data_IF_735508286713
#
_entry.id   IF_735508286713
#
_cell.length_a   1.000
_cell.length_b   1.000
_cell.length_c   1.000
_cell.angle_alpha   90.00
_cell.angle_beta   90.00
_cell.angle_gamma   90.00
#
_symmetry.space_group_name_H-M   'P 1'
#
loop_
_entity.id
_entity.type
_entity.pdbx_description
1 polymer ?
#
# COMPACT_ATOMS: atom_id res chain seq x y z
N UNK A 1 26.21 -1.69 26.51
CA UNK A 1 25.99 -1.63 24.69
C UNK A 1 25.03 -2.34 24.45
N UNK A 2 24.27 -2.02 23.88
CA UNK A 2 23.29 -2.97 22.71
C UNK A 2 22.39 -2.08 21.89
N UNK A 3 22.27 -1.11 21.29
CA UNK A 3 21.55 -0.63 20.65
C UNK A 3 21.16 -1.84 19.66
N UNK A 4 20.02 -2.31 20.27
CA UNK A 4 18.82 -3.44 19.75
C UNK A 4 17.80 -1.92 18.57
N UNK A 5 18.63 -2.15 17.76
CA UNK A 5 18.03 -1.57 16.57
C UNK A 5 16.82 -1.31 16.39
N UNK A 6 16.29 0.17 16.44
CA UNK A 6 14.97 0.89 16.00
C UNK A 6 14.12 0.02 15.08
N UNK A 7 13.69 -1.53 15.44
CA UNK A 7 13.01 -1.97 14.46
C UNK A 7 11.98 -1.17 13.87
N UNK A 8 11.71 -0.97 12.58
CA UNK A 8 10.62 0.21 12.18
C UNK A 8 8.73 -0.64 12.62
N UNK A 9 8.27 0.25 13.22
CA UNK A 9 7.23 0.01 13.87
C UNK A 9 6.21 -1.08 12.88
N UNK A 10 6.57 -0.87 11.48
CA UNK A 10 6.02 -1.59 10.85
C UNK A 10 6.53 -2.99 10.58
N UNK A 11 8.00 -2.85 10.94
CA UNK A 11 8.66 -4.42 10.71
C UNK A 11 7.96 -5.47 12.31
N UNK A 12 8.36 -4.50 13.45
CA UNK A 12 7.89 -5.25 14.52
C UNK A 12 5.85 -5.69 14.76
N UNK A 13 5.29 -4.68 13.85
CA UNK A 13 3.60 -5.30 13.21
C UNK A 13 4.04 -6.47 12.75
N UNK A 14 4.59 -6.44 11.66
CA UNK A 14 4.94 -7.90 10.54
C UNK A 14 5.11 -9.26 11.80
N UNK A 15 6.27 -8.74 12.61
CA UNK A 15 6.74 -10.34 13.10
C UNK A 15 5.38 -10.42 14.28
N UNK A 16 5.08 -9.17 14.99
CA UNK A 16 3.76 -9.49 15.77
C UNK A 16 2.15 -10.98 15.10
N UNK A 17 2.54 -10.01 14.04
CA UNK A 17 1.35 -10.45 13.34
C UNK A 17 1.68 -11.97 12.53
N UNK A 18 3.26 -12.02 12.34
CA UNK A 18 3.45 -13.42 11.97
C UNK A 18 3.26 -14.58 12.91
N UNK A 19 3.54 -13.74 14.22
CA UNK A 19 4.06 -14.69 15.88
C UNK A 19 2.78 -15.29 16.03
N UNK A 20 1.59 -13.99 15.93
CA UNK A 20 0.32 -14.37 16.04
C UNK A 20 -0.36 -15.61 15.33
N UNK A 21 -0.30 -15.59 13.87
CA UNK A 21 -0.67 -16.61 13.45
C UNK A 21 -0.15 -17.72 13.30
N UNK A 22 1.15 -18.15 13.85
CA UNK A 22 2.04 -19.61 14.40
C UNK A 22 1.02 -19.93 15.77
N UNK A 23 1.03 -18.87 16.90
CA UNK A 23 0.88 -19.61 17.77
C UNK A 23 -0.89 -19.55 17.57
N UNK A 24 -1.76 -19.39 16.45
CA UNK A 24 -3.41 -19.74 16.62
C UNK A 24 -3.35 -21.09 15.61
N UNK A 25 -1.86 -21.36 15.06
CA UNK A 25 -1.85 -22.96 14.12
C UNK A 25 -1.70 -23.65 15.36
N UNK A 26 -0.44 -23.32 16.31
CA UNK A 26 -0.61 -24.20 17.37
C UNK A 26 -1.73 -24.40 18.51
N UNK A 27 -2.74 -23.28 18.48
CA UNK A 27 -3.49 -23.62 19.33
C UNK A 27 -4.48 -24.44 18.63
N UNK A 28 -4.73 -24.24 17.43
CA UNK A 28 -5.65 -25.25 16.31
C UNK A 28 -5.31 -26.48 16.28
N UNK A 29 -4.14 -27.23 16.19
CA UNK A 29 -2.86 -28.30 16.71
C UNK A 29 -3.29 -29.19 17.62
N UNK A 30 -3.84 -28.42 19.19
CA UNK A 30 -4.09 -28.54 20.39
C UNK A 30 -5.30 -28.91 20.62
N UNK A 31 -6.20 -28.06 19.31
CA UNK A 31 -8.11 -28.17 19.73
C UNK A 31 -8.50 -29.30 18.94
N UNK A 32 -7.26 -29.53 17.50
CA UNK A 32 -8.02 -30.55 16.92
C UNK A 32 -7.48 -32.00 16.72
N UNK A 33 -6.96 -32.17 17.77
CA UNK A 33 -7.20 -33.86 18.55
C UNK A 33 -8.53 -34.24 19.02
N UNK A 34 -9.20 -35.32 18.06
CA UNK A 34 -10.52 -35.65 18.38
C UNK A 34 -11.04 -36.16 20.10
N UNK A 35 -10.17 -36.03 20.77
CA UNK A 35 -10.28 -36.72 22.03
C UNK A 35 -11.12 -34.95 22.94
N UNK A 36 -12.09 -35.53 23.12
CA UNK A 36 -12.51 -35.04 24.33
C UNK A 36 -11.90 -33.96 25.44
N UNK A 37 -11.76 -32.67 24.80
CA UNK A 37 -11.28 -31.86 25.42
C UNK A 37 -10.28 -32.28 27.12
N UNK A 38 -9.50 -32.32 26.67
CA UNK A 38 -7.98 -33.09 27.23
C UNK A 38 -7.70 -31.99 27.90
N UNK A 39 -8.14 -31.95 29.20
CA UNK A 39 -8.06 -30.38 29.70
C UNK A 39 -6.46 -30.35 30.38
N UNK A 40 -5.58 -31.61 30.47
CA UNK A 40 -4.23 -31.03 30.81
C UNK A 40 -3.46 -31.04 29.48
N UNK A 41 -3.96 -31.05 28.40
CA UNK A 41 -3.01 -30.33 27.38
C UNK A 41 -3.36 -29.26 27.18
N UNK A 42 -4.60 -28.87 27.26
CA UNK A 42 -4.98 -26.97 27.27
C UNK A 42 -4.98 -26.81 28.15
N UNK A 43 -4.42 -26.71 29.37
CA UNK A 43 -3.92 -26.28 30.84
C UNK A 43 -2.21 -26.04 30.47
N UNK A 44 -1.40 -27.40 30.00
CA UNK A 44 -0.05 -27.50 29.73
C UNK A 44 0.26 -26.05 28.30
N UNK A 45 -0.53 -26.06 27.61
CA UNK A 45 -0.70 -25.06 26.31
C UNK A 45 -0.32 -23.84 26.84
N UNK A 46 -1.94 -23.21 27.42
CA UNK A 46 -1.75 -21.73 28.39
C UNK A 46 -0.97 -21.27 29.26
N UNK A 47 -0.17 -22.46 30.33
CA UNK A 47 1.01 -22.25 31.21
C UNK A 47 1.88 -21.84 30.38
N UNK A 48 2.44 -22.80 28.90
CA UNK A 48 3.17 -22.65 28.49
C UNK A 48 3.45 -21.11 27.13
N UNK A 49 2.56 -21.10 26.36
CA UNK A 49 2.14 -20.21 25.33
C UNK A 49 1.29 -18.64 25.95
N UNK A 50 0.81 -18.76 27.26
CA UNK A 50 -0.56 -17.61 27.26
C UNK A 50 0.46 -16.48 27.52
N UNK A 51 1.25 -16.13 28.21
CA UNK A 51 2.37 -14.62 27.86
C UNK A 51 2.80 -14.48 27.06
N UNK A 52 3.02 -15.63 25.68
CA UNK A 52 3.55 -15.53 24.71
C UNK A 52 2.69 -14.82 23.81
N UNK A 53 1.62 -15.40 23.84
CA UNK A 53 -0.15 -14.54 22.94
C UNK A 53 0.12 -13.52 23.46
N UNK A 54 0.11 -13.05 24.65
CA UNK A 54 -0.25 -11.71 25.85
C UNK A 54 0.62 -10.63 24.81
N UNK A 55 2.12 -11.00 25.16
CA UNK A 55 3.12 -10.46 24.65
C UNK A 55 3.13 -9.90 23.19
N UNK A 56 2.84 -10.83 22.31
CA UNK A 56 2.35 -10.58 20.67
C UNK A 56 1.19 -9.74 20.62
N UNK A 57 0.57 -9.63 20.81
CA UNK A 57 -1.22 -9.09 21.28
C UNK A 57 -0.68 -7.61 21.54
N UNK A 58 -0.16 -7.42 22.43
CA UNK A 58 0.59 -6.00 23.24
C UNK A 58 1.40 -5.33 21.69
N UNK A 59 2.25 -6.55 21.73
CA UNK A 59 3.18 -5.40 20.69
C UNK A 59 2.59 -5.28 19.40
N UNK A 60 1.48 -5.68 19.07
CA UNK A 60 0.75 -5.60 17.75
C UNK A 60 -0.24 -4.14 18.04
N UNK A 61 -0.53 -4.24 19.63
CA UNK A 61 -1.70 -3.04 19.31
C UNK A 61 -0.57 -1.54 19.65
N UNK A 62 0.80 -1.75 20.35
CA UNK A 62 1.20 -1.00 20.32
C UNK A 62 1.87 -0.23 19.24
N UNK A 63 2.64 -1.58 17.99
CA UNK A 63 3.19 -0.73 16.62
C UNK A 63 1.47 -0.56 16.28
N UNK A 64 0.55 -1.10 15.84
CA UNK A 64 -0.55 -0.30 15.50
C UNK A 64 -0.89 0.86 15.71
N UNK A 65 -1.09 1.35 16.95
CA UNK A 65 -1.02 2.61 17.49
C UNK A 65 -0.34 3.62 17.20
N UNK A 66 1.38 3.52 17.48
CA UNK A 66 2.11 4.17 16.51
C UNK A 66 2.29 4.59 15.27
N UNK A 67 2.19 3.88 14.33
CA UNK A 67 1.71 3.55 13.28
C UNK A 67 0.46 4.56 12.72
N UNK A 68 -0.54 4.61 13.39
CA UNK A 68 -1.55 4.99 13.31
C UNK A 68 -1.57 6.83 13.63
N UNK A 69 -0.76 7.16 14.79
CA UNK A 69 -0.46 8.51 15.13
C UNK A 69 0.76 9.10 14.08
N UNK A 70 1.68 8.34 13.54
CA UNK A 70 2.31 8.73 12.61
C UNK A 70 1.69 8.77 10.98
N UNK A 71 0.66 8.19 10.67
CA UNK A 71 -0.17 8.38 9.52
C UNK A 71 -0.96 10.09 9.57
N UNK A 72 -1.75 10.31 10.97
CA UNK A 72 -2.46 11.46 11.24
C UNK A 72 -1.43 12.24 11.09
N UNK A 73 -0.41 12.37 11.95
CA UNK A 73 0.61 13.56 11.43
C UNK A 73 1.34 13.70 10.08
N UNK A 74 1.44 12.59 9.34
CA UNK A 74 1.44 13.33 8.06
C UNK A 74 0.70 13.75 7.08
N UNK A 75 -0.56 13.04 7.71
CA UNK A 75 -2.23 13.44 6.88
C UNK A 75 -2.17 15.05 7.25
N UNK A 76 -1.93 15.35 8.62
CA UNK A 76 -2.17 16.71 9.04
C UNK A 76 -1.02 17.90 8.40
N UNK A 77 0.24 17.25 8.09
CA UNK A 77 1.51 18.10 7.45
C UNK A 77 1.12 18.43 5.89
N UNK A 78 0.22 17.07 5.39
CA UNK A 78 -0.26 17.44 4.02
C UNK A 78 -1.01 18.45 3.88
N UNK A 79 -2.17 18.34 4.70
CA UNK A 79 -3.31 19.23 4.74
C UNK A 79 -2.84 20.23 5.48
N UNK A 80 -1.59 20.96 5.91
CA UNK A 80 -1.38 22.37 5.86
C UNK A 80 -0.71 22.55 5.09
N UNK A 81 0.33 21.80 4.62
CA UNK A 81 0.82 22.16 2.78
C UNK A 81 0.01 22.67 2.17
N UNK A 82 -0.77 22.17 2.13
CA UNK A 82 -1.70 22.68 1.18
C UNK A 82 -2.63 23.59 1.48
N UNK A 83 -2.67 24.39 2.53
CA UNK A 83 -3.26 25.77 3.28
C UNK A 83 -2.08 26.70 3.45
N UNK A 84 -0.53 26.14 3.57
CA UNK A 84 0.39 27.15 3.26
C UNK A 84 1.20 27.36 2.15
N UNK A 85 0.17 27.59 1.36
CA UNK A 85 1.17 27.61 0.13
C UNK A 85 1.27 29.38 0.29
N UNK A 86 1.54 29.77 0.95
CA UNK A 86 2.41 31.27 0.34
C UNK A 86 2.84 31.59 -0.57
N UNK A 87 2.58 32.25 -1.41
CA UNK A 87 2.89 32.85 -2.47
C UNK A 87 4.42 33.81 -2.53
N UNK A 88 4.46 34.33 -1.25
CA UNK A 88 5.61 35.20 -0.99
C UNK A 88 7.00 34.89 -0.39
N UNK A 89 7.08 33.39 -0.59
CA UNK A 89 8.42 33.33 -0.47
C UNK A 89 8.81 32.23 -1.64
N UNK A 90 9.28 33.21 -2.56
CA UNK A 90 10.37 32.94 -3.78
C UNK A 90 11.67 32.17 -3.36
N UNK A 91 12.24 32.26 -1.98
CA UNK A 91 13.76 32.28 -1.90
C UNK A 91 14.11 30.65 -1.31
N UNK A 92 12.98 29.87 -0.79
CA UNK A 92 13.41 28.60 0.34
C UNK A 92 12.86 27.45 -0.52
N UNK A 93 12.94 27.52 -1.97
CA UNK A 93 12.48 26.31 -2.70
C UNK A 93 14.44 25.46 -3.12
N UNK A 94 15.32 25.96 -2.88
CA UNK A 94 16.55 25.30 -3.22
C UNK A 94 17.24 24.84 -2.18
N UNK A 95 16.82 24.64 -0.91
CA UNK A 95 17.64 23.93 0.01
C UNK A 95 17.08 22.63 0.73
N UNK A 96 16.79 21.85 0.18
CA UNK A 96 15.80 20.55 0.15
C UNK A 96 16.79 19.87 -1.18
N UNK A 97 17.68 19.89 -1.62
CA UNK A 97 18.03 18.88 -3.00
C UNK A 97 19.52 18.79 -2.63
N UNK A 98 20.70 19.34 -1.08
CA UNK A 98 21.52 18.98 -1.06
C UNK A 98 21.68 18.66 0.41
N UNK A 99 21.67 17.36 0.89
CA UNK A 99 22.18 16.87 1.65
C UNK A 99 22.62 15.45 0.79
N UNK A 100 23.62 15.59 0.79
CA UNK A 100 24.94 14.60 0.45
C UNK A 100 25.73 15.07 -1.18
N UNK A 101 26.95 15.00 -0.76
CA UNK A 101 28.18 15.91 -1.95
C UNK A 101 28.22 17.21 -2.10
N UNK A 102 28.86 18.14 -0.71
CA UNK A 102 30.18 18.51 -1.42
C UNK A 102 30.76 19.39 -0.71
N UNK A 103 31.75 18.88 -0.06
CA UNK A 103 32.89 19.29 0.82
C UNK A 103 34.01 20.22 0.01
N UNK A 104 34.23 21.21 0.66
CA UNK A 104 35.16 22.41 0.44
C UNK A 104 34.67 23.44 -0.79
N UNK A 105 34.47 24.99 -0.66
CA UNK A 105 35.75 25.82 -0.25
C UNK A 105 35.08 26.97 0.39
N UNK A 106 35.87 27.28 1.25
CA UNK A 106 35.60 28.59 1.95
C UNK A 106 36.53 29.56 0.76
N UNK A 107 36.09 30.90 1.03
CA UNK A 107 36.96 32.20 0.99
C UNK A 107 35.58 33.15 0.84
N UNK A 108 35.34 33.95 2.02
CA UNK A 108 35.87 35.53 2.88
C UNK A 108 36.29 36.69 1.30
N UNK A 109 35.17 37.48 1.22
CA UNK A 109 35.28 38.56 0.48
C UNK A 109 34.27 39.56 0.85
N UNK A 110 34.36 40.66 0.63
CA UNK A 110 33.27 41.43 0.99
C UNK A 110 33.18 42.15 -0.52
N UNK A 111 31.65 42.84 -0.95
CA UNK A 111 31.48 44.09 -1.74
C UNK A 111 32.22 44.09 -3.05
N UNK A 112 31.65 43.85 -4.14
CA UNK A 112 31.42 44.53 -5.76
C UNK A 112 30.14 43.86 -6.28
N UNK A 113 28.50 43.81 -5.97
CA UNK A 113 27.93 42.91 -6.98
C UNK A 113 27.22 43.20 -8.26
N UNK A 114 27.99 44.46 -9.03
CA UNK A 114 27.39 45.32 -10.08
C UNK A 114 28.74 44.48 -11.08
N UNK A 115 29.84 44.44 -10.81
CA UNK A 115 31.11 43.46 -11.64
C UNK A 115 30.48 41.57 -11.64
N UNK A 116 30.43 41.58 -10.72
CA UNK A 116 30.10 39.84 -10.59
C UNK A 116 28.74 39.13 -11.82
N UNK A 117 28.10 40.18 -12.04
CA UNK A 117 26.98 40.00 -13.15
C UNK A 117 27.21 40.66 -14.81
N UNK A 118 27.99 41.17 -14.63
CA UNK A 118 29.08 41.57 -16.19
C UNK A 118 30.29 40.85 -16.33
N UNK A 119 30.83 39.83 -15.07
CA UNK A 119 31.98 39.03 -15.48
C UNK A 119 30.65 37.56 -15.96
N UNK A 120 29.80 37.68 -15.32
CA UNK A 120 29.15 36.62 -15.60
C UNK A 120 28.38 36.42 -16.84
N UNK A 121 28.08 36.98 -17.24
CA UNK A 121 27.39 37.71 -18.53
C UNK A 121 28.68 37.40 -19.74
N UNK A 122 29.71 37.97 -19.14
CA UNK A 122 30.50 37.39 -20.00
C UNK A 122 31.62 36.42 -19.98
N UNK A 123 31.17 36.02 -18.97
CA UNK A 123 31.64 34.06 -18.70
C UNK A 123 30.49 33.22 -19.25
N UNK A 124 29.32 33.22 -19.68
CA UNK A 124 28.01 32.79 -19.76
C UNK A 124 28.21 32.91 -21.49
N UNK A 125 28.57 34.19 -21.83
CA UNK A 125 28.53 34.57 -23.45
C UNK A 125 29.78 34.20 -24.27
N UNK A 126 30.64 34.50 -23.13
CA UNK A 126 32.57 34.45 -23.82
C UNK A 126 32.92 33.36 -23.34
N UNK A 127 33.04 32.29 -22.98
CA UNK A 127 33.48 31.16 -22.51
C UNK A 127 33.53 29.95 -23.47
N UNK A 128 32.91 30.52 -24.89
CA UNK A 128 32.65 29.49 -26.07
C UNK A 128 34.04 30.08 -27.05
N UNK A 129 34.34 31.31 -26.86
CA UNK A 129 35.31 32.18 -27.76
C UNK A 129 36.84 32.14 -27.77
N UNK A 130 37.74 30.66 -26.84
CA UNK A 130 38.72 30.37 -26.81
C UNK A 130 39.01 29.71 -27.07
N UNK A 131 38.18 29.01 -28.15
CA UNK A 131 38.86 27.49 -28.98
C UNK A 131 38.00 28.25 -30.51
N UNK A 132 39.43 29.31 -31.02
CA UNK A 132 38.92 29.69 -32.04
C UNK A 132 39.72 28.65 -33.38
N UNK A 133 38.45 27.50 -33.95
CA UNK A 133 38.80 27.12 -35.09
C UNK A 133 38.78 28.38 -35.96
N UNK A 134 40.14 28.57 -35.88
CA UNK A 134 41.25 29.31 -37.09
C UNK A 134 40.83 28.14 -38.46
N UNK A 135 39.59 28.59 -39.52
CA UNK A 135 40.00 27.74 -41.01
C UNK A 135 40.14 28.61 -41.40
N UNK A 136 40.86 28.33 -43.09
CA UNK A 136 42.06 29.09 -43.44
C UNK A 136 41.77 30.54 -44.60
N UNK A 137 40.65 30.83 -44.02
CA UNK A 137 40.51 32.19 -45.12
C UNK A 137 40.12 33.07 -44.17
N UNK A 138 40.21 33.74 -43.11
CA UNK A 138 40.82 35.23 -42.49
C UNK A 138 39.07 36.20 -42.62
N UNK A 139 38.10 35.06 -43.54
CA UNK A 139 36.82 35.93 -42.93
C UNK A 139 36.03 36.09 -41.87
N UNK A 140 36.06 37.10 -40.70
CA UNK A 140 35.10 37.19 -39.69
C UNK A 140 33.67 36.52 -40.20
N UNK A 141 33.24 35.51 -39.62
CA UNK A 141 31.94 34.62 -39.83
C UNK A 141 30.93 36.15 -39.06
N UNK A 142 30.71 36.76 -39.67
CA UNK A 142 29.81 37.98 -39.06
C UNK A 142 28.94 37.71 -38.19
N UNK A 143 28.83 38.42 -37.47
CA UNK A 143 28.01 38.25 -35.74
C UNK A 143 26.30 38.08 -36.22
N UNK A 144 26.37 38.65 -37.41
CA UNK A 144 24.36 38.47 -38.40
C UNK A 144 24.31 37.16 -38.31
N UNK A 145 25.43 36.31 -39.00
CA UNK A 145 24.97 34.44 -39.25
C UNK A 145 24.87 33.59 -37.99
N UNK A 146 25.88 34.26 -36.88
CA UNK A 146 25.40 33.69 -35.58
C UNK A 146 24.31 33.86 -35.19
N UNK A 147 23.64 35.14 -35.39
CA UNK A 147 22.30 35.56 -34.52
C UNK A 147 21.58 34.99 -35.60
N UNK A 148 21.33 34.52 -36.97
CA UNK A 148 20.84 33.65 -37.79
C UNK A 148 20.69 32.27 -37.29
N UNK A 149 21.90 31.76 -37.32
CA UNK A 149 22.20 30.40 -36.58
C UNK A 149 21.55 30.22 -34.97
N UNK A 150 21.30 31.07 -34.08
CA UNK A 150 20.41 30.99 -33.41
C UNK A 150 19.09 31.32 -33.19
N UNK A 151 18.25 31.83 -34.13
CA UNK A 151 17.18 32.32 -33.87
C UNK A 151 16.34 31.03 -34.81
N UNK A 152 17.24 30.50 -35.23
CA UNK A 152 16.23 28.81 -36.10
C UNK A 152 16.52 28.04 -34.74
N UNK A 153 17.97 27.66 -34.08
CA UNK A 153 17.82 27.02 -32.70
C UNK A 153 16.50 27.49 -31.67
N UNK A 154 16.57 28.55 -31.34
CA UNK A 154 15.40 29.17 -30.65
C UNK A 154 13.57 28.77 -31.14
N UNK A 155 13.64 29.22 -32.62
CA UNK A 155 12.23 28.78 -33.28
C UNK A 155 12.44 27.25 -33.06
N UNK A 156 13.30 26.45 -33.71
CA UNK A 156 13.28 24.99 -33.05
C UNK A 156 13.28 24.48 -31.79
N UNK A 157 13.61 25.12 -30.43
CA UNK A 157 13.16 24.80 -29.40
C UNK A 157 11.55 25.05 -29.25
N UNK A 158 11.12 26.37 -29.20
CA UNK A 158 9.83 26.81 -29.54
C UNK A 158 9.39 25.46 -30.23
N UNK A 159 9.29 25.22 -31.34
CA UNK A 159 8.70 23.95 -32.20
C UNK A 159 8.56 22.75 -31.03
N UNK A 160 9.45 22.44 -30.24
CA UNK A 160 10.04 21.34 -29.84
C UNK A 160 9.25 21.30 -28.26
N UNK A 161 8.89 22.46 -27.69
CA UNK A 161 8.60 22.68 -26.70
C UNK A 161 7.23 22.98 -26.83
N UNK A 162 6.28 22.95 -28.04
CA UNK A 162 5.03 22.98 -28.02
C UNK A 162 4.27 21.50 -28.45
N UNK A 163 5.20 20.89 -29.52
CA UNK A 163 5.04 19.46 -29.22
C UNK A 163 5.15 18.31 -28.35
N UNK A 164 6.04 19.12 -27.21
CA UNK A 164 6.26 18.47 -25.38
C UNK A 164 4.73 18.85 -24.40
N UNK A 165 4.68 20.02 -25.19
CA UNK A 165 3.25 20.81 -24.44
C UNK A 165 1.72 19.92 -24.86
N UNK A 166 2.03 19.64 -26.50
CA UNK A 166 0.95 18.52 -27.08
C UNK A 166 1.16 17.53 -26.56
N UNK A 167 1.96 16.84 -26.36
CA UNK A 167 2.36 15.21 -25.88
C UNK A 167 1.98 14.86 -24.87
N UNK A 168 2.23 16.24 -23.69
CA UNK A 168 1.80 16.05 -22.27
C UNK A 168 0.68 16.14 -21.62
N UNK A 169 0.03 17.02 -23.28
CA UNK A 169 -1.64 17.59 -22.79
C UNK A 169 -2.25 16.26 -23.18
N UNK A 170 -1.88 15.48 -24.53
CA UNK A 170 -2.37 14.24 -24.81
C UNK A 170 -2.62 13.05 -24.08
N UNK A 171 -1.10 13.09 -23.08
CA UNK A 171 -0.83 12.05 -22.07
C UNK A 171 -1.68 11.95 -20.86
N UNK A 172 -2.12 13.61 -20.59
CA UNK A 172 -2.68 13.84 -19.63
C UNK A 172 -4.25 13.49 -19.64
N UNK A 173 -4.68 13.69 -20.85
CA UNK A 173 -6.14 13.13 -21.50
C UNK A 173 -6.38 11.62 -21.45
N UNK A 174 -4.93 10.72 -21.90
CA UNK A 174 -4.99 9.31 -22.03
C UNK A 174 -5.19 9.11 -20.17
N UNK A 175 -4.10 9.54 -19.60
CA UNK A 175 -4.16 9.55 -18.12
C UNK A 175 -5.68 9.64 -17.32
N UNK A 176 -6.27 10.47 -18.18
CA UNK A 176 -7.61 11.12 -16.99
C UNK A 176 -8.57 9.79 -17.97
N UNK A 177 -8.72 9.41 -18.92
CA UNK A 177 -9.76 8.32 -19.60
C UNK A 177 -9.29 7.14 -18.31
N UNK A 178 -8.21 6.76 -18.58
CA UNK A 178 -7.65 5.90 -17.91
C UNK A 178 -8.00 5.76 -16.27
N UNK A 179 -7.95 7.07 -15.96
CA UNK A 179 -8.43 6.83 -14.29
C UNK A 179 -10.13 7.21 -14.18
N UNK A 180 -11.07 7.11 -15.36
CA UNK A 180 -12.06 7.33 -15.51
C UNK A 180 -12.54 5.89 -15.98
N UNK A 181 -11.93 5.16 -16.85
CA UNK A 181 -11.95 3.67 -16.74
C UNK A 181 -11.91 2.91 -15.56
N UNK A 182 -10.42 3.11 -14.53
CA UNK A 182 -10.54 2.92 -13.15
C UNK A 182 -11.21 2.80 -12.24
N UNK A 183 -11.70 4.19 -12.31
CA UNK A 183 -13.15 4.65 -11.26
C UNK A 183 -14.37 3.27 -11.73
N UNK A 184 -14.99 3.00 -12.77
CA UNK A 184 -15.54 2.69 -13.58
C UNK A 184 -15.28 0.90 -13.01
N UNK A 185 -14.34 0.62 -13.14
CA UNK A 185 -13.96 -0.76 -12.64
C UNK A 185 -13.76 -0.93 -11.12
N UNK A 186 -13.26 0.01 -10.34
CA UNK A 186 -13.68 -0.28 -9.09
C UNK A 186 -15.08 -0.25 -8.40
N UNK A 187 -15.71 0.54 -9.01
CA UNK A 187 -17.49 0.73 -9.12
C UNK A 187 -18.12 -0.85 -9.74
N UNK A 188 -17.66 -1.10 -10.62
CA UNK A 188 -17.43 -2.78 -10.40
C UNK A 188 -17.57 -4.12 -9.71
N UNK A 189 -15.98 -3.24 -9.24
CA UNK A 189 -15.30 -4.10 -7.84
C UNK A 189 -16.21 -4.30 -6.35
N UNK A 190 -16.29 -2.94 -6.75
CA UNK A 190 -17.45 -2.43 -5.11
C UNK A 190 -18.60 -3.14 -5.34
N UNK A 191 -19.89 -3.32 -5.94
CA UNK A 191 -21.06 -4.18 -6.44
C UNK A 191 -20.68 -5.48 -6.47
N UNK A 192 -19.38 -6.13 -6.89
CA UNK A 192 -18.97 -7.35 -6.85
C UNK A 192 -18.91 -7.52 -5.32
N UNK A 193 -18.24 -6.95 -4.80
CA UNK A 193 -17.47 -7.23 -2.97
C UNK A 193 -18.98 -7.35 -2.33
N UNK A 194 -19.36 -6.28 -2.77
CA UNK A 194 -20.90 -6.13 -1.67
C UNK A 194 -21.76 -7.26 -2.27
N UNK A 195 -22.36 -8.04 -3.68
CA UNK A 195 -22.94 -8.93 -3.85
C UNK A 195 -22.26 -10.31 -3.16
N UNK A 196 -20.76 -10.33 -2.77
CA UNK A 196 -19.99 -11.44 -2.71
C UNK A 196 -20.58 -11.83 -0.93
N UNK A 197 -20.02 -10.41 -0.36
CA UNK A 197 -20.44 -9.79 0.63
C UNK A 197 -22.02 -10.54 1.32
N UNK A 198 -23.12 -10.60 0.79
CA UNK A 198 -24.24 -10.88 0.83
C UNK A 198 -24.71 -11.93 0.83
N UNK A 199 -23.77 -12.63 -0.50
CA UNK A 199 -23.99 -14.33 -0.74
C UNK A 199 -23.02 -15.14 0.83
N UNK A 200 -22.05 -14.18 1.16
CA UNK A 200 -21.60 -14.94 2.19
C UNK A 200 -22.50 -15.09 3.25
N UNK A 201 -22.71 -13.79 3.69
CA UNK A 201 -24.00 -13.72 4.82
C UNK A 201 -25.41 -14.41 5.08
N UNK A 202 -25.41 -14.66 3.64
CA UNK A 202 -26.81 -15.41 3.31
C UNK A 202 -26.52 -17.10 3.82
N UNK A 203 -25.52 -17.65 2.86
CA UNK A 203 -24.65 -19.01 3.38
C UNK A 203 -24.42 -19.44 4.88
N UNK A 204 -23.50 -17.96 5.41
CA UNK A 204 -23.34 -18.19 6.55
C UNK A 204 -24.88 -17.83 7.26
N UNK A 205 -25.76 -17.25 7.63
CA UNK A 205 -27.13 -17.38 7.82
C UNK A 205 -27.74 -18.77 7.50
N UNK A 206 -27.82 -19.74 6.11
CA UNK A 206 -28.01 -20.88 6.09
C UNK A 206 -27.61 -21.75 7.25
N UNK A 207 -26.17 -21.59 6.95
CA UNK A 207 -25.31 -22.59 8.22
C UNK A 207 -25.78 -22.56 9.31
N UNK A 208 -25.94 -21.02 10.13
CA UNK A 208 -26.14 -21.40 11.21
C UNK A 208 -27.57 -21.35 11.59
N UNK A 209 -28.40 -21.17 10.49
CA UNK A 209 -29.45 -22.31 10.83
C UNK A 209 -29.62 -23.54 10.86
N UNK A 210 -28.86 -24.11 10.43
CA UNK A 210 -28.43 -25.92 10.96
C UNK A 210 -27.67 -25.94 11.65
N UNK A 211 -27.87 -25.43 12.35
CA UNK A 211 -27.14 -25.57 13.77
C UNK A 211 -27.72 -26.69 14.75
N UNK A 212 -26.80 -27.42 15.46
CA UNK A 212 -27.46 -29.14 15.71
C UNK A 212 -28.53 -28.92 16.49
N UNK A 213 -29.74 -28.52 16.84
CA UNK A 213 -30.78 -28.70 17.74
C UNK A 213 -31.76 -29.07 17.10
N UNK A 214 -31.81 -28.75 15.62
CA UNK A 214 -33.31 -29.50 14.84
C UNK A 214 -32.76 -30.66 14.50
N UNK A 215 -31.36 -30.87 13.75
CA UNK A 215 -31.04 -32.04 12.88
C UNK A 215 -31.63 -33.25 13.80
N UNK A 216 -30.75 -33.17 15.52
CA UNK A 216 -30.81 -34.12 15.93
C UNK A 216 -33.22 -34.41 16.58
N UNK A 217 -33.91 -33.69 16.46
CA UNK A 217 -35.04 -33.67 16.39
C UNK A 217 -36.20 -34.47 15.40
N UNK A 218 -35.05 -34.02 14.17
CA UNK A 218 -35.68 -34.41 13.16
C UNK A 218 -35.52 -36.41 13.12
N UNK A 219 -33.94 -36.35 13.48
CA UNK A 219 -33.61 -37.74 13.46
C UNK A 219 -34.11 -38.47 14.98
N UNK A 220 -34.57 -38.26 15.80
CA UNK A 220 -35.04 -38.52 16.79
C UNK A 220 -36.65 -38.86 16.48
N UNK A 221 -37.40 -37.99 15.67
CA UNK A 221 -38.37 -38.30 15.13
C UNK A 221 -38.37 -39.67 13.87
N UNK A 222 -37.30 -39.49 13.65
CA UNK A 222 -37.48 -40.65 12.12
C UNK A 222 -37.29 -42.18 12.97
N UNK A 223 -36.77 -41.94 13.78
CA UNK A 223 -36.03 -43.01 14.66
C UNK A 223 -37.33 -43.33 15.41
N UNK A 224 -38.17 -43.10 16.00
CA UNK A 224 -39.40 -43.39 17.18
C UNK A 224 -40.75 -43.16 15.38
N UNK A 225 -40.78 -43.24 14.47
CA UNK A 225 -41.26 -43.53 13.33
C UNK A 225 -40.93 -44.97 12.73
N UNK A 226 -39.80 -44.95 12.70
CA UNK A 226 -39.18 -46.33 12.01
C UNK A 226 -39.25 -47.35 13.03
N UNK A 227 -39.30 -47.37 14.65
CA UNK A 227 -39.60 -48.24 15.75
C UNK A 227 -41.36 -48.56 15.26
N UNK A 228 -42.00 -48.15 14.94
CA UNK A 228 -43.42 -47.98 15.07
C UNK A 228 -43.72 -48.59 13.64
N UNK A 229 -42.79 -48.81 12.45
CA UNK A 229 -43.24 -48.91 11.35
C UNK A 229 -42.31 -50.83 11.70
N UNK A 230 -41.63 -50.75 12.19
CA UNK A 230 -40.53 -52.34 12.92
C UNK A 230 -42.14 -52.94 13.53
N UNK A 231 -42.73 -52.37 14.31
CA UNK A 231 -43.70 -53.11 15.41
C UNK A 231 -44.57 -53.48 14.62
N UNK A 232 -45.11 -52.69 13.70
CA UNK A 232 -46.36 -53.27 12.72
C UNK A 232 -45.91 -54.03 11.98
N UNK A 233 -44.55 -54.07 11.12
CA UNK A 233 -43.97 -55.22 10.50
C UNK A 233 -44.33 -56.43 11.17
N UNK A 234 -43.40 -56.69 12.43
CA UNK A 234 -43.33 -57.79 13.73
C UNK A 234 -44.76 -58.79 13.78
N UNK A 235 -45.93 -57.20 14.15
CA UNK A 235 -47.01 -57.77 13.74
C UNK A 235 -47.92 -58.19 13.32
N UNK A 236 -47.61 -58.12 11.77
CA UNK A 236 -48.07 -58.93 10.37
C UNK A 236 -47.29 -59.78 10.44
N UNK A 237 -45.94 -60.10 10.50
CA UNK A 237 -44.91 -61.57 10.52
C UNK A 237 -46.13 -62.42 11.60
N UNK A 238 -46.21 -62.25 12.75
CA UNK A 238 -46.64 -62.77 14.10
C UNK A 238 -48.29 -63.36 13.35
N UNK A 239 -49.12 -62.26 12.68
CA UNK A 239 -50.15 -62.90 12.37
C UNK A 239 -50.65 -63.63 10.83
N UNK A 240 -49.02 -63.44 10.00
CA UNK A 240 -49.22 -64.50 8.89
C UNK A 240 -48.87 -65.48 9.17
N UNK A 241 -47.95 -65.97 10.41
CA UNK A 241 -47.63 -67.35 10.59
C UNK A 241 -48.22 -67.38 12.34
N UNK A 242 -48.97 -67.70 12.06
CA UNK A 242 -50.34 -67.78 13.53
C UNK A 242 -50.43 -69.12 13.93
N UNK A 243 -49.72 -70.19 12.83
CA UNK A 243 -49.28 -71.47 12.70
C UNK A 243 -48.35 -72.31 12.05
N UNK A 244 -47.06 -72.08 13.18
CA UNK A 244 -45.54 -73.24 13.00
C UNK A 244 -45.69 -73.63 14.41
#
# INVERSE_FOLDING_TARGET
MNETQVETPFLTYLLSTKAAVNLSKVRERVLNVDDIVNTDKVTSYQQKYGHLEFDTERAQYDSLNTLRKEYKEKEMKLRTRRYSIDFDNAQTGLEMINTETSQSIRSTGNDHNDDNVQALRERLLGNRQSRMDLDENGIVKSVDKQIEDQDNMQNELVDNMSKLVHNLKEGAVAFQNALDEDKKVLGAAEIGIQVASRGLLDVTGKLTKYDKKKLGYMFYITVFLFMFVGLILTFIIIKLFPAL
#
